data_IF_907909830785
#
_entry.id   IF_907909830785
#
_cell.length_a   1.000
_cell.length_b   1.000
_cell.length_c   1.000
_cell.angle_alpha   90.00
_cell.angle_beta   90.00
_cell.angle_gamma   90.00
#
_symmetry.space_group_name_H-M   'P 1'
#
loop_
_entity.id
_entity.type
_entity.pdbx_description
1 polymer ?
#
# COMPACT_ATOMS: atom_id res chain seq x y z
N UNK A 1 18.76 -63.72 -8.73
CA UNK A 1 18.67 -62.21 -7.18
C UNK A 1 19.71 -61.33 -7.84
N UNK A 2 18.96 -60.14 -8.37
CA UNK A 2 19.11 -59.05 -9.11
C UNK A 2 18.78 -57.72 -7.69
N UNK A 3 19.72 -57.13 -7.42
CA UNK A 3 19.24 -55.84 -6.24
C UNK A 3 19.10 -54.61 -6.77
N UNK A 4 18.09 -54.15 -6.65
CA UNK A 4 16.92 -53.18 -6.69
C UNK A 4 17.49 -51.92 -7.16
N UNK A 5 17.42 -50.88 -8.20
CA UNK A 5 17.99 -49.79 -8.79
C UNK A 5 16.89 -48.86 -8.04
N UNK A 6 17.10 -47.60 -7.16
CA UNK A 6 16.82 -46.59 -6.51
C UNK A 6 16.16 -45.57 -7.96
N UNK A 7 15.80 -45.29 -8.60
CA UNK A 7 15.80 -44.31 -9.57
C UNK A 7 15.48 -43.45 -8.93
N UNK A 8 16.86 -42.43 -8.75
CA UNK A 8 16.42 -41.20 -7.67
C UNK A 8 15.49 -40.10 -8.84
N UNK A 9 14.55 -39.37 -9.22
CA UNK A 9 13.96 -38.65 -10.27
C UNK A 9 15.12 -37.30 -9.75
N UNK A 10 15.67 -36.34 -10.64
CA UNK A 10 16.45 -35.44 -10.93
C UNK A 10 15.23 -33.93 -10.73
N UNK A 11 14.92 -33.76 -9.80
CA UNK A 11 14.15 -32.17 -9.52
C UNK A 11 15.07 -31.13 -9.18
N UNK A 12 15.48 -30.55 -11.07
CA UNK A 12 16.77 -29.69 -10.94
C UNK A 12 15.69 -28.71 -10.14
N UNK A 13 16.06 -27.84 -9.29
CA UNK A 13 15.32 -26.42 -8.66
C UNK A 13 15.02 -25.63 -10.21
N UNK A 14 13.74 -25.22 -10.96
CA UNK A 14 14.05 -24.32 -11.29
C UNK A 14 14.47 -22.83 -10.75
N UNK A 15 15.19 -22.00 -11.38
CA UNK A 15 15.50 -20.95 -10.54
C UNK A 15 14.22 -20.09 -10.05
N UNK A 16 14.23 -19.39 -8.71
CA UNK A 16 13.58 -19.00 -8.37
C UNK A 16 13.42 -17.53 -9.45
N UNK A 17 12.79 -16.62 -10.34
CA UNK A 17 12.48 -15.64 -10.78
C UNK A 17 12.96 -14.41 -10.29
N UNK A 18 14.67 -14.07 -10.02
CA UNK A 18 15.28 -12.94 -9.67
C UNK A 18 14.16 -12.05 -9.22
N UNK A 19 14.36 -11.38 -8.04
CA UNK A 19 13.82 -9.58 -8.18
C UNK A 19 13.47 -9.40 -9.53
N UNK A 20 12.47 -9.03 -10.25
CA UNK A 20 12.22 -8.21 -11.65
C UNK A 20 12.51 -6.80 -10.77
N UNK A 21 13.41 -5.94 -11.31
CA UNK A 21 13.97 -5.00 -11.22
C UNK A 21 12.98 -4.34 -11.83
N UNK A 22 11.48 -3.50 -10.89
CA UNK A 22 10.53 -2.82 -11.52
C UNK A 22 11.19 -1.62 -11.47
N UNK A 23 11.05 -0.61 -12.41
CA UNK A 23 11.35 0.89 -12.26
C UNK A 23 10.63 1.34 -11.20
N UNK A 24 11.78 1.41 -9.90
CA UNK A 24 11.07 2.33 -8.53
C UNK A 24 10.34 3.59 -8.59
N UNK A 25 9.09 3.29 -9.21
CA UNK A 25 7.99 4.56 -9.40
C UNK A 25 8.53 5.39 -7.86
N UNK A 26 8.50 6.44 -8.20
CA UNK A 26 8.82 7.88 -7.06
C UNK A 26 7.77 7.79 -6.79
N UNK A 27 7.48 7.57 -5.08
CA UNK A 27 6.47 7.24 -4.29
C UNK A 27 6.40 8.34 -3.44
N UNK A 28 5.47 9.13 -3.41
CA UNK A 28 5.80 10.62 -2.15
C UNK A 28 4.25 9.86 -1.33
N UNK A 29 4.39 9.74 -0.02
CA UNK A 29 3.96 9.28 1.49
C UNK A 29 4.24 10.98 2.17
N UNK A 30 2.75 11.30 2.46
CA UNK A 30 2.73 12.23 3.55
C UNK A 30 2.16 11.49 5.05
N UNK A 31 2.59 11.76 6.11
CA UNK A 31 1.77 11.53 6.88
C UNK A 31 1.57 12.22 8.29
N UNK A 32 0.02 12.63 9.01
CA UNK A 32 -0.20 14.04 9.52
C UNK A 32 -0.44 13.43 10.13
N UNK A 33 -0.65 13.78 11.76
CA UNK A 33 -1.34 13.34 13.18
C UNK A 33 -1.76 14.17 14.06
N UNK A 34 -3.16 14.15 14.10
CA UNK A 34 -3.33 15.30 14.75
C UNK A 34 -3.59 14.68 16.39
N UNK A 35 -3.15 13.21 16.08
CA UNK A 35 -3.66 12.40 18.18
C UNK A 35 -2.40 11.30 17.79
N UNK A 36 -1.87 11.34 18.84
CA UNK A 36 -0.61 10.19 18.88
C UNK A 36 -1.56 8.43 18.40
N UNK A 37 -0.17 7.77 17.71
CA UNK A 37 -0.50 6.58 17.31
C UNK A 37 0.86 5.58 17.56
N UNK A 38 0.20 4.22 17.67
CA UNK A 38 1.39 3.30 18.06
C UNK A 38 2.54 3.38 17.21
N UNK A 39 2.36 3.52 16.03
CA UNK A 39 3.56 3.10 14.89
C UNK A 39 4.05 4.58 14.52
N UNK A 40 5.70 4.75 14.51
CA UNK A 40 5.71 6.15 13.63
C UNK A 40 6.00 6.24 12.36
N UNK A 41 6.24 7.58 11.79
CA UNK A 41 5.89 7.99 10.56
C UNK A 41 6.74 6.79 9.12
N UNK A 42 8.04 6.44 9.60
CA UNK A 42 8.36 5.28 9.19
C UNK A 42 7.65 3.94 8.77
N UNK A 43 7.11 3.95 9.69
CA UNK A 43 6.21 2.53 9.47
C UNK A 43 5.37 2.57 8.53
N UNK A 44 4.27 3.98 8.41
CA UNK A 44 3.22 4.42 7.92
C UNK A 44 4.13 4.33 6.21
N UNK A 45 4.82 5.19 5.96
CA UNK A 45 5.71 5.02 4.70
C UNK A 45 6.25 3.91 4.32
N UNK A 46 6.88 3.18 4.98
CA UNK A 46 7.18 2.23 4.48
C UNK A 46 6.57 1.13 4.27
N UNK A 47 5.13 0.81 4.64
CA UNK A 47 3.75 0.30 4.61
C UNK A 47 3.00 1.08 3.03
N UNK A 48 2.78 1.98 3.16
CA UNK A 48 2.41 2.73 2.04
C UNK A 48 3.04 3.03 0.77
N UNK A 49 4.33 3.37 0.76
CA UNK A 49 5.52 2.91 -0.40
C UNK A 49 5.66 1.08 -0.66
N UNK A 50 5.48 0.62 0.00
CA UNK A 50 5.68 -0.76 -0.55
C UNK A 50 3.81 -1.49 -1.04
N UNK A 51 3.05 -0.85 -0.60
CA UNK A 51 1.58 -0.84 -1.54
C UNK A 51 1.62 -0.21 -2.66
N UNK A 52 1.59 0.94 -2.29
CA UNK A 52 1.92 1.97 -4.01
C UNK A 52 3.12 1.14 -5.24
N UNK A 53 4.15 0.42 -4.65
CA UNK A 53 5.02 -0.55 -5.19
C UNK A 53 4.31 -1.68 -5.94
N UNK A 54 3.20 -2.50 -5.13
CA UNK A 54 3.01 -3.70 -6.30
C UNK A 54 1.83 -3.40 -6.56
N UNK A 55 1.31 -2.28 -6.79
CA UNK A 55 0.12 -1.73 -7.76
C UNK A 55 0.91 -1.97 -9.20
N UNK A 56 2.00 -2.13 -9.78
CA UNK A 56 2.53 -2.05 -10.99
C UNK A 56 2.47 -0.64 -11.90
N UNK A 57 2.13 0.49 -11.03
CA UNK A 57 1.98 1.61 -11.72
C UNK A 57 3.44 1.65 -12.28
N UNK A 58 3.61 3.01 -13.37
CA UNK A 58 4.61 3.05 -13.84
C UNK A 58 5.00 4.91 -13.84
N UNK A 59 4.12 5.36 -13.56
CA UNK A 59 4.23 6.75 -13.20
C UNK A 59 4.03 7.15 -12.05
N UNK A 60 4.38 8.08 -11.28
CA UNK A 60 4.82 8.54 -9.93
C UNK A 60 3.07 8.49 -9.21
N UNK A 61 3.27 8.37 -8.02
CA UNK A 61 2.01 7.99 -6.88
C UNK A 61 2.21 8.76 -5.74
N UNK A 62 1.19 9.72 -5.09
CA UNK A 62 1.29 10.12 -3.77
C UNK A 62 0.22 9.50 -2.84
N UNK A 63 0.24 9.77 -1.62
CA UNK A 63 -0.44 9.37 -0.73
C UNK A 63 -0.10 10.18 0.65
N UNK A 64 -1.79 10.75 1.01
CA UNK A 64 -1.12 11.43 2.46
C UNK A 64 -2.58 10.70 3.39
N UNK A 65 -1.70 10.49 4.64
CA UNK A 65 -2.19 9.70 5.37
C UNK A 65 -2.81 10.43 6.76
N UNK A 66 -4.06 10.96 7.13
CA UNK A 66 -4.32 11.71 8.39
C UNK A 66 -4.40 10.66 9.60
N UNK A 67 -3.51 10.56 10.20
CA UNK A 67 -4.41 9.80 11.68
C UNK A 67 -4.82 10.89 12.58
N UNK A 68 -5.97 10.59 13.13
CA UNK A 68 -7.15 11.52 13.16
C UNK A 68 -7.84 10.60 14.81
N UNK A 69 -8.82 11.03 15.26
CA UNK A 69 -9.65 10.70 16.38
C UNK A 69 -11.08 10.25 15.37
N UNK A 70 -12.02 9.40 16.21
CA UNK A 70 -13.44 9.06 16.10
C UNK A 70 -14.38 10.23 15.42
N UNK A 71 -14.14 11.39 16.57
CA UNK A 71 -14.84 12.75 16.01
C UNK A 71 -14.63 13.63 14.87
N UNK A 72 -13.37 13.03 14.42
CA UNK A 72 -12.98 14.33 13.25
C UNK A 72 -13.18 12.74 12.48
N UNK A 73 -13.30 11.59 12.22
CA UNK A 73 -13.68 10.33 11.14
C UNK A 73 -15.15 10.41 11.28
N UNK A 74 -15.91 10.87 12.08
CA UNK A 74 -17.37 10.66 12.35
C UNK A 74 -18.03 11.88 11.81
N UNK A 75 -17.31 13.24 11.62
CA UNK A 75 -17.85 14.57 11.15
C UNK A 75 -17.47 14.13 9.87
N UNK A 76 -15.80 13.69 9.22
CA UNK A 76 -15.62 13.27 8.15
C UNK A 76 -16.65 12.46 7.03
N UNK A 77 -16.86 11.59 8.05
CA UNK A 77 -17.52 10.80 7.55
C UNK A 77 -19.26 11.13 6.85
N UNK A 78 -19.80 11.88 8.05
CA UNK A 78 -21.05 12.53 7.62
C UNK A 78 -21.10 13.75 6.55
N UNK A 79 -19.89 14.66 6.06
CA UNK A 79 -19.63 15.50 5.63
C UNK A 79 -19.71 15.33 3.90
N UNK A 80 -18.87 13.80 3.79
CA UNK A 80 -18.43 13.32 2.76
C UNK A 80 -19.54 12.10 2.17
N UNK A 81 -19.83 11.55 2.96
CA UNK A 81 -20.72 10.23 2.80
C UNK A 81 -21.78 10.32 3.63
N UNK A 82 -22.18 11.40 4.27
CA UNK A 82 -23.64 11.57 4.58
C UNK A 82 -23.74 10.51 5.87
N UNK A 83 -22.80 9.90 6.60
CA UNK A 83 -22.69 8.87 7.49
C UNK A 83 -22.64 9.37 8.80
N UNK A 84 -23.77 9.61 9.88
CA UNK A 84 -23.30 10.21 11.28
C UNK A 84 -22.48 9.21 12.10
N UNK A 85 -21.77 8.41 11.90
CA UNK A 85 -21.26 7.62 12.73
C UNK A 85 -19.44 7.71 12.18
N UNK A 86 -18.73 7.52 13.27
CA UNK A 86 -16.84 6.92 13.00
C UNK A 86 -16.86 5.79 12.48
N UNK A 87 -16.21 5.93 11.97
CA UNK A 87 -15.14 4.56 10.81
C UNK A 87 -13.76 4.37 10.87
N UNK A 88 -13.27 3.13 11.19
CA UNK A 88 -11.85 2.81 11.23
C UNK A 88 -11.29 3.45 10.02
N UNK A 89 -11.68 4.03 9.16
CA UNK A 89 -10.72 4.35 7.44
C UNK A 89 -11.84 5.13 6.82
N UNK A 90 -11.39 6.60 6.43
CA UNK A 90 -11.93 6.88 5.39
C UNK A 90 -11.27 7.63 4.09
N UNK A 91 -11.22 7.08 3.06
CA UNK A 91 -10.61 7.38 2.20
C UNK A 91 -11.18 8.27 0.83
N UNK A 92 -9.93 9.35 0.34
CA UNK A 92 -10.03 10.59 -0.84
C UNK A 92 -9.48 10.11 -2.03
N UNK A 93 -9.81 10.29 -3.16
CA UNK A 93 -9.71 10.10 -3.89
C UNK A 93 -8.17 11.79 -4.89
N UNK A 94 -7.33 11.39 -4.38
CA UNK A 94 -6.44 12.98 -5.08
C UNK A 94 -6.98 13.58 -5.95
N UNK A 95 -8.21 13.36 -6.50
CA UNK A 95 -8.52 13.86 -7.99
C UNK A 95 -7.60 13.86 -9.39
N UNK A 96 -7.83 14.01 -10.33
CA UNK A 96 -7.40 14.34 -11.05
C UNK A 96 -6.21 15.07 -11.21
N UNK A 97 -4.94 15.50 -11.62
CA UNK A 97 -4.29 16.76 -11.53
C UNK A 97 -4.28 17.44 -12.70
N UNK A 98 -5.16 16.75 -14.19
CA UNK A 98 -5.35 17.18 -15.41
C UNK A 98 -6.54 18.12 -15.36
N UNK A 99 -7.51 17.87 -14.34
CA UNK A 99 -8.44 18.27 -13.83
C UNK A 99 -8.31 20.24 -13.50
N UNK A 100 -6.78 20.33 -13.44
CA UNK A 100 -6.88 21.76 -12.93
C UNK A 100 -6.48 22.65 -14.24
N UNK A 101 -6.99 22.30 -15.46
CA UNK A 101 -7.53 23.29 -16.43
C UNK A 101 -8.40 24.35 -16.45
N UNK A 102 -8.35 25.59 -15.86
CA UNK A 102 -8.96 26.54 -15.88
C UNK A 102 -8.27 28.00 -15.87
#
# INVERSE_FOLDING_TARGET
MRPMSRRAAPWRRAPVPGPRRTPSVLARVTVVREVPFQFDDAWFTTVASSVLHSTGRTSPAGIAILLSDDETLRRLNRTYRGHDYATDVLSFSAGDPSASTF
#
